data_IF_862039003856
#
_entry.id   IF_862039003856
#
_cell.length_a   1.000
_cell.length_b   1.000
_cell.length_c   1.000
_cell.angle_alpha   90.00
_cell.angle_beta   90.00
_cell.angle_gamma   90.00
#
_symmetry.space_group_name_H-M   'P 1'
#
loop_
_entity.id
_entity.type
_entity.pdbx_description
1 polymer ?
#
# COMPACT_ATOMS: atom_id res chain seq x y z
N UNK A 1 -19.01 -12.82 -19.29
CA UNK A 1 -19.01 -11.87 -18.69
C UNK A 1 -18.45 -10.34 -19.08
N UNK A 2 -19.10 -9.67 -19.69
CA UNK A 2 -18.90 -8.44 -20.01
C UNK A 2 -17.87 -7.51 -19.78
N UNK A 3 -16.95 -7.62 -19.51
CA UNK A 3 -15.61 -6.99 -19.29
C UNK A 3 -15.35 -6.85 -20.35
N UNK A 4 -15.22 -7.42 -21.28
CA UNK A 4 -14.47 -7.33 -22.51
C UNK A 4 -15.31 -6.43 -23.72
N UNK A 5 -15.48 -5.04 -23.17
CA UNK A 5 -16.55 -3.93 -24.45
C UNK A 5 -15.55 -3.58 -25.58
N UNK A 6 -16.22 -3.25 -26.21
CA UNK A 6 -15.38 -2.90 -27.32
C UNK A 6 -14.40 -1.55 -27.37
N UNK A 7 -14.85 -0.90 -26.43
CA UNK A 7 -13.69 0.05 -26.17
C UNK A 7 -12.59 -0.44 -25.31
N UNK A 8 -12.47 -1.69 -24.21
CA UNK A 8 -11.11 -2.12 -23.98
C UNK A 8 -10.36 -2.68 -25.51
N UNK A 9 -11.06 -3.24 -26.53
CA UNK A 9 -10.40 -3.26 -27.36
C UNK A 9 -9.30 -2.20 -28.53
N UNK A 10 -10.08 -1.33 -28.16
CA UNK A 10 -10.05 -0.27 -29.17
C UNK A 10 -8.71 0.82 -28.52
N UNK A 11 -8.11 0.85 -27.21
CA UNK A 11 -7.35 1.58 -26.63
C UNK A 11 -5.84 0.96 -26.66
N UNK A 12 -5.43 0.68 -28.35
CA UNK A 12 -4.11 0.18 -28.56
C UNK A 12 -3.08 0.24 -27.92
N UNK A 13 -2.78 1.83 -27.26
CA UNK A 13 -1.54 2.45 -26.88
C UNK A 13 -1.64 2.92 -25.47
N UNK A 14 -2.74 2.14 -24.88
CA UNK A 14 -3.21 2.28 -23.84
C UNK A 14 -2.90 0.57 -22.91
N UNK A 15 -2.63 -0.07 -23.78
CA UNK A 15 -2.68 -1.55 -23.42
C UNK A 15 -1.76 -2.00 -22.32
N UNK A 16 -2.02 -1.94 -21.31
CA UNK A 16 -1.29 -2.18 -19.82
C UNK A 16 0.06 -3.12 -20.26
N UNK A 17 -0.96 -4.50 -20.94
CA UNK A 17 0.41 -5.96 -20.92
C UNK A 17 1.01 -5.76 -21.84
N UNK A 18 1.68 -4.73 -22.31
CA UNK A 18 2.40 -4.85 -23.77
C UNK A 18 3.63 -3.83 -23.04
N UNK A 19 3.62 -2.42 -22.07
CA UNK A 19 4.17 -1.44 -21.60
C UNK A 19 4.25 -1.43 -20.26
N UNK A 20 3.54 -2.38 -19.60
CA UNK A 20 3.59 -2.14 -18.14
C UNK A 20 3.95 -3.40 -17.20
N UNK A 21 4.31 -3.46 -15.89
CA UNK A 21 4.54 -4.18 -15.07
C UNK A 21 2.90 -4.62 -14.61
N UNK A 22 1.93 -5.54 -14.79
CA UNK A 22 0.54 -5.89 -14.17
C UNK A 22 1.14 -6.79 -12.35
N UNK A 23 0.39 -5.82 -11.90
CA UNK A 23 0.30 -6.51 -10.50
C UNK A 23 -1.27 -7.04 -9.79
N UNK A 24 -1.14 -8.23 -9.92
CA UNK A 24 -2.57 -8.47 -9.15
C UNK A 24 -2.51 -9.01 -7.71
N UNK A 25 -3.64 -8.75 -7.30
CA UNK A 25 -3.83 -8.27 -5.61
C UNK A 25 -4.94 -9.54 -5.64
N UNK A 26 -4.89 -10.73 -4.35
CA UNK A 26 -6.03 -11.61 -4.49
C UNK A 26 -6.30 -11.14 -3.21
N UNK A 27 -7.70 -11.05 -3.16
CA UNK A 27 -8.74 -10.99 -2.14
C UNK A 27 -10.08 -11.67 -1.90
N UNK A 28 -9.61 -12.89 -1.07
CA UNK A 28 -10.57 -13.82 -0.71
C UNK A 28 -11.40 -13.82 0.59
N UNK A 29 -12.12 -14.36 0.60
CA UNK A 29 -13.27 -14.90 1.99
C UNK A 29 -12.08 -15.20 3.08
N UNK A 30 -12.73 -14.22 4.10
CA UNK A 30 -11.37 -14.52 5.32
C UNK A 30 -9.83 -13.17 5.32
N UNK A 31 -9.64 -12.72 3.93
CA UNK A 31 -8.47 -12.48 3.81
C UNK A 31 -8.59 -10.56 4.48
N UNK A 32 -7.03 -10.46 5.10
CA UNK A 32 -6.90 -9.31 5.11
C UNK A 32 -6.39 -8.34 4.22
N UNK A 33 -7.92 -7.91 3.47
CA UNK A 33 -7.34 -6.72 2.42
C UNK A 33 -6.19 -5.29 2.69
N UNK A 34 -6.00 -4.79 3.98
CA UNK A 34 -5.00 -3.65 4.40
C UNK A 34 -4.13 -4.43 4.37
N UNK A 35 -3.64 -5.77 4.71
CA UNK A 35 -2.58 -6.38 4.81
C UNK A 35 -2.28 -6.38 3.61
N UNK A 36 -2.74 -6.72 2.80
CA UNK A 36 -2.32 -7.10 1.29
C UNK A 36 -1.88 -5.85 0.44
N UNK A 37 -2.88 -4.17 0.60
CA UNK A 37 -3.00 -3.45 -0.03
C UNK A 37 -0.97 -3.35 0.44
N UNK A 38 -1.16 -2.92 1.58
CA UNK A 38 0.04 -2.39 2.46
C UNK A 38 1.31 -3.38 1.69
N UNK A 39 1.40 -4.70 1.88
CA UNK A 39 2.33 -5.09 0.79
C UNK A 39 2.75 -4.91 -0.34
N UNK A 40 1.56 -4.86 -1.10
CA UNK A 40 1.16 -4.52 -2.43
C UNK A 40 1.93 -3.19 -2.88
N UNK A 41 1.72 -2.19 -1.94
CA UNK A 41 2.65 -0.88 -1.92
C UNK A 41 4.28 -0.95 -1.82
N UNK A 42 4.71 -1.26 -0.87
CA UNK A 42 6.29 -2.06 -0.53
C UNK A 42 6.84 -2.21 -2.01
N UNK A 43 5.85 -3.59 -2.20
CA UNK A 43 6.36 -4.24 -3.82
C UNK A 43 5.95 -3.11 -4.97
N UNK A 44 5.47 -2.46 -5.16
CA UNK A 44 5.30 -1.05 -5.72
C UNK A 44 5.95 -0.12 -5.66
N UNK A 45 6.44 0.00 -4.82
CA UNK A 45 7.65 1.66 -4.23
C UNK A 45 9.08 1.23 -4.79
N UNK A 46 9.32 -0.54 -4.75
CA UNK A 46 10.78 -1.23 -5.01
C UNK A 46 10.43 -1.51 -6.59
N UNK A 47 9.53 -1.61 -7.36
CA UNK A 47 9.38 -1.28 -8.84
C UNK A 47 9.64 -0.80 -9.17
N UNK A 48 9.30 0.54 -8.93
CA UNK A 48 9.38 1.97 -9.13
C UNK A 48 10.70 2.40 -8.82
N UNK A 49 11.21 2.07 -7.73
CA UNK A 49 12.98 2.50 -7.56
C UNK A 49 13.35 1.68 -9.01
N UNK A 50 13.87 0.22 -8.87
CA UNK A 50 14.22 -0.51 -9.66
C UNK A 50 14.24 -0.11 -11.55
N UNK A 51 13.06 -0.02 -11.45
CA UNK A 51 12.97 0.65 -12.61
C UNK A 51 13.05 2.23 -13.05
N UNK A 52 13.63 2.90 -12.22
CA UNK A 52 13.93 4.58 -12.44
C UNK A 52 12.79 5.54 -12.64
N UNK A 53 11.86 5.24 -12.02
CA UNK A 53 9.95 5.50 -12.06
C UNK A 53 9.98 6.37 -11.11
N UNK A 54 8.77 7.28 -11.03
CA UNK A 54 8.18 7.90 -10.09
C UNK A 54 6.49 7.88 -9.84
N UNK A 55 6.49 7.99 -8.70
CA UNK A 55 4.81 7.43 -8.59
C UNK A 55 3.51 7.35 -9.33
N UNK A 56 4.08 8.66 -9.90
CA UNK A 56 2.87 9.10 -11.63
C UNK A 56 2.74 7.91 -12.44
N UNK A 57 3.32 6.81 -12.02
CA UNK A 57 3.50 6.06 -13.50
C UNK A 57 2.68 4.95 -12.77
N UNK A 58 2.32 4.68 -11.36
CA UNK A 58 1.19 3.95 -10.79
C UNK A 58 0.04 4.32 -11.23
N UNK A 59 -1.12 3.42 -12.24
CA UNK A 59 -2.26 3.24 -12.74
C UNK A 59 -2.96 2.17 -12.56
N UNK A 60 -4.20 2.27 -11.74
CA UNK A 60 -5.18 1.15 -12.07
C UNK A 60 -5.52 0.83 -13.47
N UNK A 61 -5.82 -0.72 -12.94
CA UNK A 61 -6.16 -1.78 -14.71
C UNK A 61 -7.44 -0.77 -15.14
N UNK A 62 -8.28 0.13 -14.64
CA UNK A 62 -9.32 1.00 -14.66
C UNK A 62 -8.81 2.01 -16.17
N UNK A 63 -7.50 2.42 -15.64
CA UNK A 63 -7.02 3.81 -16.46
C UNK A 63 -6.62 3.20 -17.93
N UNK A 64 -6.36 1.85 -18.24
CA UNK A 64 -6.06 1.22 -19.67
C UNK A 64 -7.23 1.34 -20.43
N UNK A 65 -8.18 0.17 -19.61
CA UNK A 65 -9.10 -0.06 -20.16
C UNK A 65 -10.90 0.64 -20.00
N UNK A 66 -10.60 1.49 -18.92
CA UNK A 66 -11.81 1.36 -18.29
C UNK A 66 -12.89 0.56 -17.61
N UNK A 67 -12.00 -0.71 -17.69
CA UNK A 67 -12.57 -1.85 -16.17
C UNK A 67 -12.76 -1.33 -15.20
N UNK A 68 -13.68 -1.99 -13.92
CA UNK A 68 -13.73 -1.41 -12.56
C UNK A 68 -12.92 -2.43 -11.76
N UNK A 69 -11.38 -2.12 -12.26
CA UNK A 69 -10.49 -2.67 -11.18
C UNK A 69 -9.49 -1.44 -10.73
N UNK A 70 -8.63 -1.75 -9.89
CA UNK A 70 -9.33 -2.87 -8.71
C UNK A 70 -10.26 -2.33 -7.90
N UNK A 71 -11.62 -3.25 -8.06
CA UNK A 71 -12.69 -2.92 -7.72
C UNK A 71 -13.18 -3.15 -6.38
N UNK A 72 -12.59 -3.54 -5.36
CA UNK A 72 -12.88 -3.34 -3.85
C UNK A 72 -12.22 -2.36 -3.47
N UNK A 73 -10.99 -1.37 -3.96
CA UNK A 73 -10.47 -0.58 -3.43
C UNK A 73 -11.08 1.05 -3.86
N UNK A 74 -11.24 0.75 -5.23
CA UNK A 74 -12.50 1.38 -5.60
C UNK A 74 -13.78 2.49 -5.66
N UNK A 75 -14.29 0.96 -5.10
CA UNK A 75 -16.52 1.30 -4.74
C UNK A 75 -16.16 1.35 -3.38
N UNK A 76 -14.96 1.55 -2.27
CA UNK A 76 -14.63 1.63 -1.33
C UNK A 76 -13.96 2.94 -0.94
N UNK A 77 -13.22 3.66 -1.49
CA UNK A 77 -12.95 4.89 -1.60
C UNK A 77 -11.12 4.64 -1.29
N UNK A 78 -10.08 3.35 -1.23
CA UNK A 78 -9.28 2.78 -0.48
C UNK A 78 -7.72 2.83 -1.67
N UNK A 79 -8.46 3.70 -2.36
CA UNK A 79 -7.26 3.74 -3.84
C UNK A 79 -6.48 4.76 -3.56
N UNK A 80 -6.79 6.08 -3.25
CA UNK A 80 -5.58 7.14 -2.80
C UNK A 80 -5.32 6.82 -1.34
N UNK A 81 -5.76 5.94 -0.53
CA UNK A 81 -5.38 5.15 0.86
C UNK A 81 -3.80 4.75 0.02
N UNK A 82 -4.41 3.68 -1.08
CA UNK A 82 -2.91 2.61 -1.55
C UNK A 82 -1.95 3.39 -2.50
N UNK A 83 -2.10 4.92 -2.64
CA UNK A 83 -1.10 5.95 -3.21
C UNK A 83 -0.37 6.34 -2.25
N UNK A 84 -1.38 6.45 -1.21
CA UNK A 84 -0.60 7.31 -0.08
C UNK A 84 0.63 5.79 0.43
N UNK A 85 0.23 5.05 0.85
CA UNK A 85 0.85 4.09 1.20
C UNK A 85 2.23 3.44 -0.20
N UNK A 86 2.09 3.38 -0.96
CA UNK A 86 2.89 3.35 -2.27
C UNK A 86 4.24 4.77 -2.14
N UNK A 87 3.22 5.54 -1.99
CA UNK A 87 4.19 7.39 -1.80
C UNK A 87 5.09 7.38 -1.03
N UNK A 88 4.85 7.01 0.50
CA UNK A 88 5.30 6.64 1.69
C UNK A 88 7.13 5.54 1.97
N UNK A 89 6.50 4.18 1.01
CA UNK A 89 7.44 3.33 1.00
C UNK A 89 8.27 4.18 -0.17
N UNK A 90 8.17 4.35 -1.46
CA UNK A 90 9.25 5.09 -2.42
C UNK A 90 9.40 6.06 -1.78
N UNK A 91 9.10 7.19 -0.60
CA UNK A 91 10.18 8.36 -0.02
C UNK A 91 11.06 7.44 0.70
N UNK A 92 10.80 6.44 1.59
CA UNK A 92 11.35 5.61 2.26
C UNK A 92 12.56 5.09 1.72
N UNK A 93 12.37 4.54 0.52
CA UNK A 93 13.36 4.02 -0.21
C UNK A 93 14.43 4.76 -1.13
N UNK A 94 13.97 6.37 -1.22
CA UNK A 94 14.24 7.44 -2.36
C UNK A 94 15.34 8.18 -1.38
N UNK A 95 14.34 8.48 -0.37
CA UNK A 95 15.01 9.94 0.72
C UNK A 95 15.43 9.73 2.03
N UNK A 96 15.19 8.60 2.50
CA UNK A 96 15.54 7.79 4.05
C UNK A 96 15.93 6.32 3.84
N UNK A 97 16.85 5.84 2.71
CA UNK A 97 17.46 4.47 2.50
C UNK A 97 18.09 4.66 3.33
N UNK A 98 19.01 5.02 3.87
CA UNK A 98 19.81 5.22 5.66
C UNK A 98 19.75 5.28 6.65
N UNK A 99 18.34 5.17 6.68
CA UNK A 99 17.33 5.13 8.17
C UNK A 99 16.80 4.24 8.12
N UNK A 100 17.30 2.71 9.32
CA UNK A 100 16.17 2.10 9.79
C UNK A 100 15.13 2.56 10.47
N UNK A 101 14.08 2.00 9.88
CA UNK A 101 12.72 2.61 10.91
C UNK A 101 12.03 1.35 11.59
N UNK A 102 11.85 1.26 12.67
CA UNK A 102 11.15 0.39 13.12
C UNK A 102 9.58 0.31 14.27
N UNK A 103 8.86 -0.77 14.05
CA UNK A 103 7.52 -0.62 14.96
C UNK A 103 7.81 -1.61 16.25
N UNK A 104 7.74 -1.09 17.25
CA UNK A 104 7.22 -1.89 18.13
C UNK A 104 5.83 -1.50 18.80
N UNK A 105 4.96 -2.67 19.12
CA UNK A 105 3.32 -2.42 19.75
C UNK A 105 4.04 -2.09 21.14
N UNK A 106 3.39 -1.90 22.05
CA UNK A 106 3.55 -1.19 23.51
C UNK A 106 1.85 -1.82 24.10
N UNK A 107 0.80 -1.87 23.32
CA UNK A 107 -0.61 -2.61 23.94
C UNK A 107 -0.74 -3.69 22.99
N UNK A 108 -2.16 -4.22 23.55
CA UNK A 108 -2.93 -5.05 22.41
C UNK A 108 -3.24 -4.78 21.47
N UNK A 109 -4.03 -5.44 20.32
CA UNK A 109 -4.37 -4.74 18.95
C UNK A 109 -3.79 -4.25 18.21
N UNK A 110 -2.53 -3.98 18.69
CA UNK A 110 -1.71 -3.52 17.21
C UNK A 110 -0.28 -4.80 17.23
N UNK A 111 -0.50 -5.12 15.80
CA UNK A 111 0.71 -6.22 15.59
C UNK A 111 2.12 -5.60 15.09
N UNK A 112 2.98 -6.41 14.98
CA UNK A 112 4.65 -6.04 14.52
C UNK A 112 4.16 -5.43 13.01
N UNK A 113 3.33 -5.74 12.19
CA UNK A 113 3.43 -5.29 10.91
C UNK A 113 2.79 -3.76 10.90
N UNK A 114 2.04 -3.03 11.85
CA UNK A 114 1.33 -1.90 12.22
C UNK A 114 0.15 -2.29 11.92
N UNK A 115 -0.56 -3.53 11.90
CA UNK A 115 -2.02 -3.27 11.37
C UNK A 115 -2.71 -3.97 12.96
N UNK A 116 -3.94 -3.09 13.07
CA UNK A 116 -4.94 -3.10 14.18
C UNK A 116 -5.96 -4.04 14.36
N UNK A 117 -5.77 -4.95 14.80
CA UNK A 117 -7.03 -5.87 15.28
C UNK A 117 -7.69 -5.62 16.13
N UNK A 118 -8.86 -5.69 15.43
CA UNK A 118 -10.01 -4.58 16.31
C UNK A 118 -10.89 -5.35 17.51
N UNK A 119 -10.37 -6.69 17.80
CA UNK A 119 -10.93 -7.53 18.16
C UNK A 119 -10.50 -7.35 19.44
N UNK A 120 -9.29 -6.83 19.34
CA UNK A 120 -8.06 -7.44 20.60
C UNK A 120 -7.42 -5.68 20.83
N UNK A 121 -8.19 -4.76 20.34
CA UNK A 121 -8.09 -3.74 20.96
C UNK A 121 -9.59 -2.58 21.97
N UNK A 122 -9.28 -2.30 22.79
CA UNK A 122 -9.96 -1.14 23.78
C UNK A 122 -10.44 0.14 22.85
N UNK A 123 -9.96 1.18 22.95
CA UNK A 123 -10.33 2.28 22.28
C UNK A 123 -8.65 3.44 21.92
N UNK A 124 -7.74 2.55 22.38
CA UNK A 124 -6.39 3.11 21.60
C UNK A 124 -5.24 2.14 21.31
N UNK A 125 -4.08 2.32 20.71
CA UNK A 125 -2.89 1.57 20.46
C UNK A 125 -2.43 2.43 21.01
N UNK A 126 -1.15 1.88 21.25
CA UNK A 126 0.28 2.57 22.17
C UNK A 126 1.35 1.64 20.95
N UNK A 127 2.22 2.64 20.84
CA UNK A 127 3.61 2.18 19.42
C UNK A 127 4.60 2.52 20.05
N UNK A 128 5.96 2.32 19.87
CA UNK A 128 6.89 2.88 19.58
C UNK A 128 7.55 2.97 18.37
N UNK A 129 8.26 4.15 17.71
CA UNK A 129 8.70 3.62 16.24
C UNK A 129 10.34 4.50 16.84
N UNK A 130 11.34 3.56 16.24
CA UNK A 130 12.52 3.98 16.62
C UNK A 130 13.03 3.66 15.05
N UNK A 131 14.28 5.18 14.94
CA UNK A 131 14.61 5.59 13.92
C UNK A 131 16.02 4.74 13.78
N UNK A 132 17.08 4.26 13.43
CA UNK A 132 18.63 4.56 13.46
C UNK A 132 19.18 5.00 12.46
N UNK A 133 20.09 5.54 12.50
CA UNK A 133 21.18 5.78 11.54
C UNK A 133 22.71 6.38 11.88
N UNK A 134 23.59 4.92 11.55
CA UNK A 134 24.83 4.79 12.44
C UNK A 134 24.76 4.66 13.74
N UNK A 135 25.47 5.66 14.50
CA UNK A 135 25.46 5.39 15.68
C UNK A 135 23.96 5.76 16.39
N UNK A 136 23.47 6.70 15.65
CA UNK A 136 22.22 7.28 16.12
C UNK A 136 20.91 6.69 16.59
N UNK A 137 20.12 7.01 17.34
CA UNK A 137 19.07 6.25 17.88
C UNK A 137 18.03 7.56 18.64
N UNK A 138 17.12 7.22 17.84
CA UNK A 138 15.50 8.46 17.76
C UNK A 138 14.32 7.60 18.29
N UNK A 139 13.35 7.47 19.38
CA UNK A 139 12.21 6.50 19.70
C UNK A 139 11.52 7.26 19.83
N UNK A 140 9.98 7.48 19.03
CA UNK A 140 9.00 8.15 19.62
C UNK A 140 7.46 7.26 20.06
N UNK A 141 7.01 7.48 21.27
CA UNK A 141 6.07 7.07 21.60
C UNK A 141 4.81 7.70 21.24
N UNK A 142 3.66 6.75 20.38
CA UNK A 142 2.39 7.40 20.28
C UNK A 142 1.31 6.90 20.43
N UNK A 143 0.58 7.28 20.61
CA UNK A 143 -0.82 6.56 20.81
C UNK A 143 -2.06 7.18 19.79
N UNK A 144 -2.19 6.01 19.38
CA UNK A 144 -4.06 6.36 18.12
C UNK A 144 -5.58 5.90 18.73
N UNK A 145 -6.00 6.91 19.18
CA UNK A 145 -7.24 6.22 19.09
C UNK A 145 -8.00 5.45 18.30
N UNK A 146 -8.48 4.15 18.36
CA UNK A 146 -9.48 3.61 17.50
C UNK A 146 -10.75 3.80 17.69
N UNK A 147 -11.70 3.97 16.45
CA UNK A 147 -13.30 3.94 16.35
C UNK A 147 -13.35 3.04 16.08
N UNK A 148 -14.15 2.38 16.43
CA UNK A 148 -15.02 0.68 16.18
C UNK A 148 -16.48 1.23 15.38
#
# INVERSE_FOLDING_TARGET
PTYFNATYKKIANRGGNRNSIGIETMINEGSNPIRTWHRCAKLVAHLLVDNNLDVSRVKPHHFFSGKDCPMTMRRNNFYNYFMECVYTEYEILTKYSDIEISLKPLSKGLNEEGLIELENVENEVKYLITLRKDNECLEFEYTTKVQK
#
